data_IF_272343533569
#
_entry.id   IF_272343533569
#
_cell.length_a   1.000
_cell.length_b   1.000
_cell.length_c   1.000
_cell.angle_alpha   90.00
_cell.angle_beta   90.00
_cell.angle_gamma   90.00
#
_symmetry.space_group_name_H-M   'P 1'
#
loop_
_entity.id
_entity.type
_entity.pdbx_description
1 polymer ?
#
# COMPACT_ATOMS: atom_id res chain seq x y z
N UNK A 1 -47.02 -5.98 21.71
CA UNK A 1 -46.97 -4.79 21.29
C UNK A 1 -45.94 -4.74 20.81
N UNK A 2 -44.75 -4.43 19.83
CA UNK A 2 -43.52 -3.72 20.25
C UNK A 2 -42.86 -2.27 20.33
N UNK A 3 -42.23 -2.07 21.36
CA UNK A 3 -42.82 -0.70 21.59
C UNK A 3 -41.52 -0.05 20.36
N UNK A 4 -42.23 1.63 20.53
CA UNK A 4 -41.47 2.35 19.56
C UNK A 4 -40.22 2.77 19.48
N UNK A 5 -39.63 1.98 18.15
CA UNK A 5 -37.81 2.28 18.48
C UNK A 5 -37.80 3.98 18.08
N UNK A 6 -37.31 4.69 19.40
CA UNK A 6 -36.41 5.96 18.72
C UNK A 6 -35.78 6.03 18.40
N UNK A 7 -35.40 6.02 17.15
CA UNK A 7 -33.89 5.73 16.63
C UNK A 7 -33.80 7.93 16.07
N UNK A 8 -32.63 7.85 16.75
CA UNK A 8 -32.24 9.36 17.08
C UNK A 8 -31.59 9.66 15.20
N UNK A 9 -32.05 10.09 14.56
CA UNK A 9 -31.86 10.90 13.45
C UNK A 9 -31.28 12.08 13.16
N UNK A 10 -31.08 12.78 13.70
CA UNK A 10 -30.39 14.33 14.77
C UNK A 10 -29.12 13.83 14.55
N UNK A 11 -28.32 12.97 15.44
CA UNK A 11 -26.86 12.78 16.06
C UNK A 11 -26.53 11.87 15.03
N UNK A 12 -25.28 11.64 15.01
CA UNK A 12 -24.41 10.53 14.54
C UNK A 12 -24.21 9.57 15.37
N UNK A 13 -24.22 8.66 15.40
CA UNK A 13 -23.89 7.22 16.11
C UNK A 13 -22.38 7.77 16.80
N UNK A 14 -22.35 7.69 18.25
CA UNK A 14 -20.80 7.54 18.36
C UNK A 14 -19.96 6.39 17.90
N UNK A 15 -19.43 6.51 16.66
CA UNK A 15 -18.97 4.80 16.38
C UNK A 15 -17.41 4.76 16.79
N UNK A 16 -17.07 3.24 17.23
CA UNK A 16 -15.60 3.34 17.66
C UNK A 16 -14.40 2.92 16.65
N UNK A 17 -14.16 4.12 16.78
CA UNK A 17 -12.77 4.01 15.22
C UNK A 17 -11.50 3.45 15.70
N UNK A 18 -11.01 2.79 16.30
CA UNK A 18 -9.60 2.26 16.72
C UNK A 18 -9.37 1.48 16.17
N UNK A 19 -10.23 0.32 15.46
CA UNK A 19 -9.72 -0.75 14.81
C UNK A 19 -10.23 -0.25 13.28
N UNK A 20 -11.04 0.85 13.05
CA UNK A 20 -11.27 1.30 11.57
C UNK A 20 -9.65 1.84 11.28
N UNK A 21 -9.19 2.72 11.96
CA UNK A 21 -7.78 3.49 11.69
C UNK A 21 -6.68 2.70 11.75
N UNK A 22 -6.69 1.43 12.66
CA UNK A 22 -5.38 0.53 12.30
C UNK A 22 -5.56 -0.03 11.13
N UNK A 23 -6.94 -1.02 10.74
CA UNK A 23 -6.90 -1.40 9.72
C UNK A 23 -6.60 -0.86 8.21
N UNK A 24 -7.18 0.48 7.97
CA UNK A 24 -6.76 1.70 7.07
C UNK A 24 -5.35 2.15 7.35
N UNK A 25 -4.66 2.65 7.96
CA UNK A 25 -2.99 2.74 8.52
C UNK A 25 -2.47 1.70 7.57
N UNK A 26 -2.65 0.16 8.36
CA UNK A 26 -1.81 -1.02 7.25
C UNK A 26 -2.24 -1.04 6.08
N UNK A 27 -3.67 -0.98 5.50
CA UNK A 27 -3.97 -1.41 4.08
C UNK A 27 -3.17 0.18 3.38
N UNK A 28 -2.98 0.97 3.70
CA UNK A 28 -2.24 2.36 2.93
C UNK A 28 -0.65 2.22 3.24
N UNK A 29 -0.19 1.12 4.11
CA UNK A 29 1.17 1.11 3.82
C UNK A 29 1.16 0.18 3.58
N UNK A 30 0.56 -1.16 3.49
CA UNK A 30 1.07 -2.40 2.71
C UNK A 30 0.81 -1.92 1.09
N UNK A 31 -0.14 -0.87 0.56
CA UNK A 31 -0.48 -0.36 -0.79
C UNK A 31 0.89 0.35 -1.45
N UNK A 32 1.49 1.34 -0.30
CA UNK A 32 2.12 2.14 -0.83
C UNK A 32 3.81 1.31 -0.58
N UNK A 33 4.09 0.88 -0.29
CA UNK A 33 5.25 -0.10 -0.35
C UNK A 33 4.83 -1.76 -1.24
N UNK A 34 3.92 -2.19 -1.19
CA UNK A 34 3.69 -3.24 -2.35
C UNK A 34 3.23 -2.64 -3.73
N UNK A 35 3.13 -0.93 -4.11
CA UNK A 35 3.06 -0.75 -5.31
C UNK A 35 5.14 -0.33 -5.97
N UNK A 36 5.64 0.04 -4.84
CA UNK A 36 6.76 0.35 -5.23
C UNK A 36 7.67 -0.96 -5.29
N UNK A 37 7.39 -1.90 -5.08
CA UNK A 37 7.92 -3.34 -4.98
C UNK A 37 7.84 -3.68 -6.54
N UNK A 38 5.95 -3.13 -6.53
CA UNK A 38 5.90 -3.98 -8.11
C UNK A 38 6.64 -3.55 -9.48
N UNK A 39 6.82 -2.30 -9.17
CA UNK A 39 7.35 -1.12 -10.08
C UNK A 39 8.90 -1.40 -10.23
N UNK A 40 9.42 -1.39 -8.68
CA UNK A 40 10.78 -1.91 -8.63
C UNK A 40 11.20 -3.64 -9.13
N UNK A 41 10.39 -4.52 -9.71
CA UNK A 41 10.18 -5.68 -9.82
C UNK A 41 10.55 -5.72 -11.42
N UNK A 42 9.12 -4.89 -11.74
CA UNK A 42 9.09 -4.61 -13.03
C UNK A 42 10.49 -3.87 -14.05
N UNK A 43 10.87 -3.01 -13.37
CA UNK A 43 12.12 -2.25 -14.14
C UNK A 43 12.99 -3.18 -13.95
N UNK A 44 13.47 -4.15 -12.72
CA UNK A 44 14.52 -5.35 -12.68
C UNK A 44 14.45 -6.22 -13.86
N UNK A 45 13.34 -6.48 -13.92
CA UNK A 45 12.66 -7.59 -15.65
C UNK A 45 13.05 -7.11 -16.37
N UNK A 46 12.58 -5.86 -16.26
CA UNK A 46 13.27 -4.87 -17.92
C UNK A 46 14.48 -4.55 -18.52
N UNK A 47 15.83 -4.99 -17.63
CA UNK A 47 16.74 -4.91 -17.33
C UNK A 47 17.52 -6.00 -17.90
N UNK A 48 17.09 -7.16 -16.63
CA UNK A 48 17.33 -8.46 -16.82
C UNK A 48 17.24 -9.53 -17.94
N UNK A 49 15.76 -9.43 -18.79
CA UNK A 49 15.36 -10.44 -19.92
C UNK A 49 14.88 -8.98 -20.81
N UNK A 50 14.62 -7.98 -21.03
CA UNK A 50 14.61 -7.64 -22.14
C UNK A 50 15.51 -6.71 -22.70
N UNK A 51 16.30 -6.20 -21.83
CA UNK A 51 18.07 -5.67 -22.04
C UNK A 51 19.08 -6.50 -21.85
N UNK A 52 18.95 -7.71 -21.76
CA UNK A 52 19.83 -8.70 -21.96
C UNK A 52 21.21 -8.59 -20.66
N UNK A 53 20.54 -7.87 -19.75
CA UNK A 53 22.43 -6.91 -18.94
C UNK A 53 22.29 -7.73 -17.95
N UNK A 54 21.53 -9.19 -17.85
CA UNK A 54 22.13 -10.18 -17.43
C UNK A 54 21.75 -9.97 -15.24
N UNK A 55 21.86 -11.18 -14.66
CA UNK A 55 21.12 -11.34 -13.68
C UNK A 55 21.52 -10.15 -12.34
N UNK A 56 22.73 -9.78 -12.46
CA UNK A 56 23.64 -8.83 -11.57
C UNK A 56 22.65 -7.55 -11.58
N UNK A 57 22.71 -6.85 -12.98
CA UNK A 57 22.46 -5.80 -12.68
C UNK A 57 20.90 -5.60 -12.97
N UNK A 58 19.80 -6.89 -13.31
CA UNK A 58 18.13 -6.49 -12.90
C UNK A 58 18.32 -6.37 -11.22
N UNK A 59 19.14 -7.16 -10.53
CA UNK A 59 19.01 -7.12 -9.35
C UNK A 59 19.12 -5.75 -8.87
N UNK A 60 20.16 -5.23 -9.20
CA UNK A 60 20.74 -4.08 -8.98
C UNK A 60 19.97 -2.95 -9.41
N UNK A 61 19.58 -3.15 -10.14
CA UNK A 61 18.11 -1.77 -10.52
C UNK A 61 17.10 -1.97 -9.77
N UNK A 62 16.72 -3.32 -9.32
CA UNK A 62 15.48 -3.60 -8.53
C UNK A 62 16.19 -2.81 -7.27
N UNK A 63 17.16 -2.72 -6.64
CA UNK A 63 17.30 -2.29 -5.54
C UNK A 63 17.37 -0.49 -5.39
N UNK A 64 18.02 -0.21 -6.29
CA UNK A 64 18.09 0.96 -6.78
C UNK A 64 16.62 1.82 -7.17
N UNK A 65 15.72 1.14 -7.49
CA UNK A 65 14.45 1.75 -7.75
C UNK A 65 14.00 1.47 -5.94
N UNK A 66 14.50 0.70 -5.38
CA UNK A 66 13.37 0.47 -4.09
C UNK A 66 14.38 1.11 -2.81
N UNK A 67 15.31 1.95 -3.11
CA UNK A 67 16.35 2.81 -2.44
C UNK A 67 15.41 4.11 -2.96
N UNK A 68 14.93 4.57 -4.18
CA UNK A 68 14.43 5.72 -4.79
C UNK A 68 13.04 5.57 -4.10
N UNK A 69 12.11 5.18 -4.12
CA UNK A 69 11.26 4.19 -3.85
C UNK A 69 10.58 5.00 -2.22
N UNK A 70 11.96 4.20 -1.19
CA UNK A 70 12.23 5.06 0.05
C UNK A 70 12.26 6.25 0.45
N UNK A 71 13.10 6.95 -0.37
CA UNK A 71 13.63 8.19 -0.12
C UNK A 71 12.02 9.36 -1.33
N UNK A 72 11.60 9.00 -1.82
CA UNK A 72 10.14 9.26 -2.35
C UNK A 72 9.13 9.61 -1.69
N UNK A 73 8.91 8.34 -0.87
CA UNK A 73 7.43 8.20 -0.17
C UNK A 73 7.66 8.00 1.46
N UNK A 74 9.16 7.86 1.56
CA UNK A 74 9.65 8.48 3.43
C UNK A 74 8.73 10.12 3.53
#
# INVERSE_FOLDING_TARGET
MAGELKIDTTNAAEMDYPEHEKTYALFVGMFKWGSVFLVALLVGMMLGLIMGSGVITSLLGFIVVLAIGWFALR
#
